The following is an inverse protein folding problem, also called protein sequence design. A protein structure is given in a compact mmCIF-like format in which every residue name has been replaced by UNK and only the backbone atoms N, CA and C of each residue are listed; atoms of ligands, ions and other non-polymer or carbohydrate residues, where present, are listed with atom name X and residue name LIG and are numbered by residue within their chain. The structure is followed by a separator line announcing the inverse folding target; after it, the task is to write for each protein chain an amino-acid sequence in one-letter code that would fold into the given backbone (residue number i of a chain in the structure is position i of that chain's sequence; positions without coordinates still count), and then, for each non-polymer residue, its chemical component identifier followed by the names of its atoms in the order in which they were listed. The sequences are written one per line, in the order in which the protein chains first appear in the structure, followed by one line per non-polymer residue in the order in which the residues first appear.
data_IF_308840542569
#
_entry.id   IF_308840542569
#
_cell.length_a   1.000
_cell.length_b   1.000
_cell.length_c   1.000
_cell.angle_alpha   90.00
_cell.angle_beta   90.00
_cell.angle_gamma   90.00
#
_symmetry.space_group_name_H-M   'P 1'
#
loop_
_entity.id
_entity.type
_entity.pdbx_description
1 polymer ?
#
# COMPACT_ATOMS: atom_id res chain seq x y z
N UNK A 1 6.62 33.86 -29.96
CA UNK A 1 6.31 31.77 -29.90
C UNK A 1 4.96 31.84 -29.50
N UNK A 2 4.04 31.52 -30.55
CA UNK A 2 2.56 31.15 -30.63
C UNK A 2 2.53 30.24 -29.48
N UNK A 3 1.20 30.04 -28.54
CA UNK A 3 0.74 29.04 -27.36
C UNK A 3 0.21 28.36 -28.27
N UNK A 4 0.66 26.74 -28.30
CA UNK A 4 -0.17 25.53 -28.72
C UNK A 4 -1.20 25.64 -28.19
N UNK A 5 -2.36 25.54 -29.19
CA UNK A 5 -3.78 25.65 -28.98
C UNK A 5 -4.00 24.11 -28.66
N UNK A 6 -5.37 24.01 -28.07
CA UNK A 6 -5.73 22.43 -27.61
C UNK A 6 -6.66 22.17 -28.96
N UNK A 7 -6.71 20.92 -29.61
CA UNK A 7 -7.12 20.68 -30.46
C UNK A 7 -8.38 19.81 -30.38
N UNK A 8 -9.44 20.06 -31.48
CA UNK A 8 -10.73 19.56 -31.29
C UNK A 8 -11.21 18.20 -30.45
N UNK A 9 -9.83 17.36 -30.53
CA UNK A 9 -9.99 15.61 -30.19
C UNK A 9 -9.70 15.95 -28.52
N UNK A 10 -8.98 17.06 -27.89
CA UNK A 10 -8.49 17.38 -26.86
C UNK A 10 -9.55 17.48 -25.85
N UNK A 11 -10.57 18.59 -26.41
CA UNK A 11 -11.81 19.30 -25.88
C UNK A 11 -12.73 17.78 -25.71
N UNK A 12 -12.93 16.77 -26.77
CA UNK A 12 -13.55 15.36 -26.95
C UNK A 12 -13.44 14.46 -25.87
N UNK A 13 -11.94 14.64 -25.70
CA UNK A 13 -11.06 13.52 -24.30
C UNK A 13 -11.43 14.65 -23.16
N UNK A 14 -11.03 15.49 -22.67
CA UNK A 14 -11.72 16.35 -21.59
C UNK A 14 -13.43 16.45 -21.36
N UNK A 15 -14.22 16.21 -22.27
CA UNK A 15 -15.49 15.73 -22.09
C UNK A 15 -16.25 14.17 -21.79
N UNK A 16 -14.90 13.54 -22.52
CA UNK A 16 -15.24 12.20 -21.83
C UNK A 16 -14.82 11.65 -20.52
N UNK A 17 -13.45 12.43 -20.07
CA UNK A 17 -13.19 12.11 -19.06
C UNK A 17 -14.29 12.90 -17.77
N UNK A 18 -14.36 14.50 -18.36
CA UNK A 18 -15.34 14.85 -17.10
C UNK A 18 -16.84 13.89 -16.93
N UNK A 19 -17.46 13.45 -18.29
CA UNK A 19 -18.16 12.87 -18.15
C UNK A 19 -18.22 10.86 -17.39
N UNK A 20 -17.27 10.68 -17.57
CA UNK A 20 -16.59 9.50 -16.69
C UNK A 20 -16.49 9.81 -14.91
N UNK A 21 -16.30 10.72 -14.90
CA UNK A 21 -15.69 11.04 -13.32
C UNK A 21 -17.24 11.80 -12.85
N UNK A 22 -18.43 12.36 -13.50
CA UNK A 22 -19.53 12.33 -13.07
C UNK A 22 -20.41 11.10 -12.71
N UNK A 23 -20.11 10.17 -13.80
CA UNK A 23 -21.20 9.01 -13.39
C UNK A 23 -20.34 8.07 -12.14
N UNK A 24 -18.85 8.06 -11.85
CA UNK A 24 -18.59 7.66 -10.85
C UNK A 24 -18.59 8.24 -9.69
N UNK A 25 -18.72 9.64 -9.51
CA UNK A 25 -18.97 10.67 -8.51
C UNK A 25 -20.91 10.35 -7.91
N UNK A 26 -21.45 9.79 -9.09
CA UNK A 26 -22.93 9.14 -8.94
C UNK A 26 -22.73 8.20 -8.18
N UNK A 27 -22.14 7.33 -8.87
CA UNK A 27 -22.17 5.61 -8.31
C UNK A 27 -21.27 6.04 -6.59
N UNK A 28 -20.23 6.62 -6.85
CA UNK A 28 -20.02 7.06 -4.97
C UNK A 28 -20.68 7.13 -4.37
N UNK A 29 -21.52 7.76 -4.44
CA UNK A 29 -22.18 8.71 -3.50
C UNK A 29 -23.55 7.95 -3.24
N UNK A 30 -24.13 7.10 -4.46
CA UNK A 30 -25.12 6.28 -4.14
C UNK A 30 -24.51 5.25 -3.34
N UNK A 31 -23.61 4.89 -3.25
CA UNK A 31 -22.51 3.75 -3.01
C UNK A 31 -22.39 4.08 -1.22
N UNK A 32 -22.80 5.67 -0.79
CA UNK A 32 -22.63 5.85 0.37
C UNK A 32 -21.32 6.32 0.97
N UNK A 33 -20.74 6.70 -0.19
CA UNK A 33 -19.33 6.76 -0.39
C UNK A 33 -18.96 8.55 -0.33
N UNK A 34 -19.93 9.43 0.27
CA UNK A 34 -19.87 10.92 -0.21
C UNK A 34 -18.73 11.56 0.52
N UNK A 35 -17.71 11.16 1.73
CA UNK A 35 -16.93 12.36 2.04
C UNK A 35 -15.84 11.81 1.70
N UNK A 36 -15.90 10.75 0.75
CA UNK A 36 -14.42 10.35 -0.09
C UNK A 36 -14.53 10.57 -1.49
N UNK A 37 -15.49 10.43 -1.78
CA UNK A 37 -15.75 10.99 -3.36
C UNK A 37 -14.77 12.22 -3.82
N UNK A 38 -14.83 13.33 -2.68
CA UNK A 38 -14.10 14.23 -3.53
C UNK A 38 -12.81 14.34 -3.78
N UNK A 39 -11.97 13.30 -2.87
CA UNK A 39 -10.26 12.75 -3.22
C UNK A 39 -10.35 11.58 -4.17
N UNK A 40 -11.03 10.70 -3.67
CA UNK A 40 -11.81 9.56 -5.02
C UNK A 40 -11.79 9.94 -6.50
N UNK A 41 -12.72 10.66 -6.30
CA UNK A 41 -13.35 11.14 -7.72
C UNK A 41 -13.29 12.57 -8.77
N UNK A 42 -13.51 13.53 -7.54
CA UNK A 42 -13.31 14.75 -8.14
C UNK A 42 -12.19 15.19 -8.79
N UNK A 43 -11.15 15.59 -7.69
CA UNK A 43 -9.46 15.57 -8.29
C UNK A 43 -8.85 14.71 -8.85
N UNK A 44 -9.15 13.71 -8.74
CA UNK A 44 -8.42 13.11 -10.51
C UNK A 44 -9.35 13.48 -11.28
N UNK A 45 -10.47 13.58 -11.40
CA UNK A 45 -11.11 13.88 -12.60
C UNK A 45 -10.65 15.43 -13.30
N UNK A 46 -10.51 15.75 -12.17
CA UNK A 46 -10.22 17.27 -12.98
C UNK A 46 -9.07 17.39 -13.44
N UNK A 47 -8.31 17.10 -12.29
CA UNK A 47 -6.39 16.95 -12.64
C UNK A 47 -6.83 15.88 -14.46
N UNK A 48 -7.08 15.29 -14.55
CA UNK A 48 -6.65 14.52 -15.76
C UNK A 48 -7.84 15.09 -16.80
N UNK A 49 -8.58 16.04 -16.79
CA UNK A 49 -9.58 16.88 -17.97
C UNK A 49 -8.64 17.86 -18.10
N UNK A 50 -7.71 18.41 -17.44
CA UNK A 50 -7.03 19.78 -17.15
C UNK A 50 -5.85 19.48 -18.25
N UNK A 51 -5.43 17.91 -17.92
CA UNK A 51 -3.96 17.48 -18.44
C UNK A 51 -4.29 16.88 -19.95
N UNK A 52 -5.93 16.43 -19.99
CA UNK A 52 -6.35 16.39 -21.50
C UNK A 52 -6.16 17.58 -22.31
N UNK A 53 -6.24 18.61 -21.57
CA UNK A 53 -6.40 19.86 -22.75
C UNK A 53 -4.75 20.88 -22.85
N UNK A 54 -3.97 19.92 -22.41
CA UNK A 54 -2.48 20.49 -21.90
C UNK A 54 -2.19 19.72 -23.40
N UNK A 55 -1.55 20.81 -23.97
CA UNK A 55 -0.62 19.74 -25.41
C UNK A 55 0.93 19.28 -24.95
N UNK A 56 0.54 18.30 -25.20
CA UNK A 56 2.09 17.32 -25.04
C UNK A 56 3.11 17.98 -26.68
N UNK A 57 4.44 18.79 -26.38
CA UNK A 57 5.19 18.99 -27.32
C UNK A 57 5.73 18.46 -27.87
N UNK A 58 6.12 17.33 -26.91
CA UNK A 58 7.22 16.31 -27.38
C UNK A 58 6.32 15.06 -27.50
N UNK A 59 6.92 13.88 -28.11
CA UNK A 59 6.28 12.06 -27.82
C UNK A 59 6.54 11.93 -26.18
N UNK A 60 7.37 12.41 -25.80
CA UNK A 60 7.82 11.94 -24.23
C UNK A 60 6.61 12.73 -23.50
N UNK A 61 6.36 13.79 -23.94
CA UNK A 61 5.56 14.55 -22.97
C UNK A 61 4.13 14.09 -23.12
N UNK A 62 3.83 13.28 -24.67
CA UNK A 62 2.33 12.97 -24.83
C UNK A 62 2.13 11.64 -24.20
N UNK A 63 3.32 10.83 -24.08
CA UNK A 63 3.26 9.38 -23.52
C UNK A 63 3.03 10.14 -21.85
N UNK A 64 3.67 10.81 -21.40
CA UNK A 64 3.30 11.12 -19.76
C UNK A 64 1.86 11.59 -19.71
N UNK A 65 1.94 12.70 -20.45
CA UNK A 65 0.54 13.02 -20.09
C UNK A 65 -1.02 12.04 -20.44
N UNK A 66 -0.37 11.03 -21.15
CA UNK A 66 -1.85 10.42 -21.53
C UNK A 66 -1.35 8.99 -20.07
N UNK A 67 -0.36 8.55 -19.63
CA UNK A 67 0.07 7.68 -18.59
C UNK A 67 -0.40 8.51 -17.15
N UNK A 68 -0.49 10.09 -16.81
CA UNK A 68 -0.69 10.63 -15.76
C UNK A 68 -2.42 10.63 -16.00
N UNK A 69 -3.00 10.87 -17.18
CA UNK A 69 -4.80 10.66 -16.94
C UNK A 69 -5.00 9.58 -17.01
N UNK A 70 -3.96 8.53 -17.41
CA UNK A 70 -4.63 6.51 -17.22
C UNK A 70 -4.57 6.56 -15.90
N UNK A 71 -3.36 6.80 -15.02
CA UNK A 71 -3.02 6.57 -13.34
C UNK A 71 -4.50 7.51 -13.00
N UNK A 72 -4.78 8.75 -12.83
CA UNK A 72 -5.93 9.19 -12.87
C UNK A 72 -7.19 8.08 -12.50
N UNK A 73 -7.53 8.00 -14.05
CA UNK A 73 -8.69 6.93 -14.06
C UNK A 73 -8.98 6.05 -13.33
N UNK A 74 -7.20 5.01 -13.41
CA UNK A 74 -7.84 4.18 -12.87
C UNK A 74 -7.65 3.97 -11.21
N UNK A 75 -7.42 5.33 -10.75
CA UNK A 75 -7.33 5.24 -9.57
C UNK A 75 -8.81 5.79 -8.52
N UNK A 76 -9.95 6.25 -9.48
CA UNK A 76 -11.11 6.62 -9.73
C UNK A 76 -11.79 5.05 -9.42
N UNK A 77 -11.71 4.55 -11.09
CA UNK A 77 -12.49 3.38 -10.65
C UNK A 77 -12.23 2.12 -10.30
N UNK A 78 -10.84 2.23 -9.26
CA UNK A 78 -10.49 1.08 -8.18
C UNK A 78 -10.71 1.56 -7.07
N UNK A 79 -11.20 3.00 -7.10
CA UNK A 79 -11.50 3.51 -5.58
C UNK A 79 -10.57 3.10 -4.58
N UNK A 80 -9.14 3.31 -5.71
CA UNK A 80 -8.15 3.33 -5.07
C UNK A 80 -7.09 4.28 -4.20
N UNK A 81 -5.91 4.60 -2.59
CA UNK A 81 -5.99 5.88 -2.30
C UNK A 81 -4.83 6.51 -2.97
N UNK A 82 -4.91 7.95 -3.09
CA UNK A 82 -4.45 8.88 -3.92
C UNK A 82 -2.88 8.49 -3.20
N UNK A 83 -2.67 8.00 -1.98
CA UNK A 83 -1.01 7.69 -1.80
C UNK A 83 -0.71 6.40 -2.57
N UNK A 84 -1.97 5.53 -3.04
CA UNK A 84 -1.67 3.99 -3.80
C UNK A 84 -0.97 4.54 -5.27
N UNK A 85 -1.57 5.41 -6.13
CA UNK A 85 -1.10 6.23 -7.03
C UNK A 85 0.08 7.06 -6.46
N UNK A 86 0.61 7.54 -6.23
CA UNK A 86 1.84 8.20 -5.68
C UNK A 86 2.60 7.36 -5.50
N UNK A 87 2.68 6.58 -4.20
CA UNK A 87 3.55 4.92 -4.59
C UNK A 87 4.12 4.48 -6.03
N UNK A 88 2.69 4.03 -6.92
CA UNK A 88 2.86 3.55 -8.13
C UNK A 88 3.60 4.32 -9.01
N UNK A 89 3.08 5.69 -9.34
CA UNK A 89 3.44 6.22 -10.24
C UNK A 89 5.24 6.53 -10.74
N UNK A 90 6.51 6.01 -9.44
CA UNK A 90 7.61 6.52 -10.01
C UNK A 90 8.10 5.44 -11.17
N UNK A 91 7.43 4.01 -10.57
CA UNK A 91 7.80 2.65 -11.53
C UNK A 91 6.93 2.91 -12.89
N UNK A 92 5.51 2.92 -12.55
CA UNK A 92 4.79 3.80 -14.23
C UNK A 92 5.99 4.51 -14.82
N UNK A 93 5.80 5.87 -14.54
CA UNK A 93 6.70 6.70 -15.30
C UNK A 93 8.13 6.45 -15.85
N UNK A 94 8.62 5.61 -14.82
CA UNK A 94 10.03 4.63 -15.25
C UNK A 94 10.19 3.68 -16.25
N UNK A 95 9.10 2.51 -16.59
CA UNK A 95 8.62 1.91 -17.24
C UNK A 95 8.16 2.88 -18.67
N UNK A 96 7.50 3.53 -18.69
CA UNK A 96 6.87 4.84 -19.79
C UNK A 96 7.93 5.41 -20.45
N UNK A 97 9.01 5.58 -19.55
CA UNK A 97 10.28 6.32 -20.00
C UNK A 97 11.27 5.42 -20.99
N UNK A 98 11.12 4.13 -19.98
CA UNK A 98 11.95 3.24 -20.53
C UNK A 98 11.28 2.39 -22.12
N UNK A 99 10.37 2.45 -21.71
CA UNK A 99 9.44 2.03 -23.53
C UNK A 99 9.95 2.86 -24.22
N UNK A 100 9.26 4.45 -24.18
CA UNK A 100 9.22 5.31 -24.95
C UNK A 100 10.93 5.86 -25.71
N UNK A 101 12.00 6.01 -24.71
CA UNK A 101 12.99 5.73 -25.11
C UNK A 101 13.97 4.48 -26.07
N UNK A 102 13.28 3.86 -25.82
CA UNK A 102 14.05 2.39 -26.46
C UNK A 102 13.16 2.45 -27.66
N UNK A 103 11.93 2.63 -27.82
CA UNK A 103 11.10 2.70 -29.30
C UNK A 103 12.26 3.94 -30.48
N UNK A 104 12.34 5.01 -29.45
CA UNK A 104 13.51 5.88 -30.29
C UNK A 104 14.76 5.56 -30.67
N UNK A 105 15.31 4.76 -29.36
CA UNK A 105 16.41 4.40 -29.70
C UNK A 105 16.72 3.31 -31.07
N UNK A 106 15.60 2.45 -31.34
CA UNK A 106 15.27 1.71 -31.80
C UNK A 106 15.02 1.90 -33.60
N UNK A 107 14.34 3.24 -33.77
CA UNK A 107 13.82 3.93 -34.64
C UNK A 107 14.93 4.90 -35.34
N UNK A 108 16.49 5.10 -34.82
CA UNK A 108 17.39 5.49 -34.94
C UNK A 108 18.83 4.43 -35.76
N UNK A 109 18.51 3.70 -35.17
CA UNK A 109 19.53 2.46 -35.50
C UNK A 109 19.06 1.68 -36.76
N UNK A 110 20.33 1.51 -37.71
CA UNK A 110 20.15 1.10 -38.67
C UNK A 110 20.34 -0.75 -38.63
N UNK A 111 20.85 -0.87 -37.09
CA UNK A 111 20.44 -2.79 -36.95
C UNK A 111 19.53 -3.20 -36.29
N UNK A 112 18.20 -3.02 -36.46
CA UNK A 112 17.11 -3.43 -36.18
C UNK A 112 17.18 -4.63 -35.03
N UNK A 113 17.92 -5.80 -35.21
CA UNK A 113 17.70 -6.27 -34.45
C UNK A 113 18.65 -5.86 -32.95
N UNK A 114 19.43 -5.35 -32.62
CA UNK A 114 20.07 -5.10 -31.33
C UNK A 114 19.14 -4.38 -30.78
N UNK A 115 17.84 -3.49 -31.30
CA UNK A 115 16.85 -2.85 -30.33
C UNK A 115 15.90 -3.50 -30.07
N UNK A 116 15.84 -4.67 -29.96
CA UNK A 116 14.76 -5.39 -29.62
C UNK A 116 15.48 -6.10 -28.34
N UNK A 117 16.69 -6.86 -28.00
CA UNK A 117 17.27 -7.00 -27.26
C UNK A 117 16.97 -6.76 -25.66
N UNK A 118 16.83 -5.14 -25.38
CA UNK A 118 16.16 -4.91 -23.84
C UNK A 118 14.62 -5.11 -23.61
N UNK A 119 13.92 -5.40 -24.74
CA UNK A 119 12.36 -5.56 -24.96
C UNK A 119 11.87 -6.57 -24.26
N UNK A 120 12.50 -8.02 -24.05
CA UNK A 120 12.02 -9.39 -23.07
C UNK A 120 12.96 -8.56 -21.41
N UNK A 121 13.52 -8.04 -21.75
CA UNK A 121 14.10 -7.23 -20.12
C UNK A 121 12.66 -6.25 -19.47
N UNK A 122 12.21 -5.88 -20.40
CA UNK A 122 11.15 -5.00 -20.08
C UNK A 122 9.76 -5.53 -19.76
N UNK A 123 9.36 -6.53 -20.62
CA UNK A 123 8.77 -7.60 -20.43
C UNK A 123 8.40 -8.60 -19.47
N UNK A 124 9.47 -8.98 -19.27
CA UNK A 124 10.11 -9.96 -17.72
C UNK A 124 9.73 -9.00 -16.58
N UNK A 125 9.97 -8.09 -16.25
CA UNK A 125 9.69 -6.99 -15.62
C UNK A 125 8.52 -7.34 -14.70
N UNK A 126 7.62 -6.79 -15.84
CA UNK A 126 6.08 -6.81 -15.73
C UNK A 126 5.38 -8.49 -16.09
N UNK A 127 5.83 -9.21 -15.97
CA UNK A 127 5.06 -10.62 -16.12
C UNK A 127 4.83 -11.40 -14.35
N UNK A 128 5.88 -10.36 -13.35
CA UNK A 128 6.05 -11.45 -12.33
C UNK A 128 4.33 -10.73 -11.68
N UNK A 129 3.67 -11.51 -10.92
CA UNK A 129 2.46 -11.08 -10.37
C UNK A 129 1.11 -11.49 -11.70
N UNK A 130 1.10 -11.67 -12.67
CA UNK A 130 0.15 -11.89 -14.20
C UNK A 130 -0.33 -13.71 -13.23
N UNK A 131 0.27 -14.49 -13.01
CA UNK A 131 -0.41 -15.52 -12.61
C UNK A 131 0.80 -15.94 -11.37
N UNK A 132 0.13 -16.60 -10.21
CA UNK A 132 0.22 -16.75 -9.10
C UNK A 132 1.66 -17.72 -9.21
N UNK A 133 2.08 -18.34 -10.26
CA UNK A 133 3.15 -19.37 -9.92
C UNK A 133 4.32 -18.56 -10.65
N UNK A 134 4.17 -17.24 -10.67
CA UNK A 134 5.00 -16.49 -11.64
C UNK A 134 5.99 -15.47 -10.30
N UNK A 135 5.19 -15.47 -9.34
CA UNK A 135 5.28 -14.19 -8.05
C UNK A 135 6.80 -14.93 -7.47
N UNK A 136 7.27 -13.73 -7.66
CA UNK A 136 9.00 -13.72 -6.47
C UNK A 136 8.87 -13.84 -5.10
N UNK A 137 8.72 -15.10 -4.62
CA UNK A 137 8.89 -15.07 -3.01
C UNK A 137 7.65 -14.37 -2.17
N UNK A 138 6.52 -14.49 -2.78
CA UNK A 138 5.51 -13.75 -2.21
C UNK A 138 5.39 -13.76 -0.58
N UNK A 139 5.86 -15.04 0.19
CA UNK A 139 5.53 -15.09 1.45
C UNK A 139 6.84 -14.11 1.96
N UNK A 140 6.66 -13.16 3.20
CA UNK A 140 7.75 -12.38 3.89
C UNK A 140 7.31 -12.10 5.32
N UNK A 141 8.53 -12.27 6.06
CA UNK A 141 8.23 -11.75 7.33
C UNK A 141 9.01 -10.35 7.09
N UNK A 142 8.37 -9.35 8.70
CA UNK A 142 8.89 -8.74 8.82
C UNK A 142 9.19 -8.31 10.52
N UNK A 143 10.38 -8.02 11.18
CA UNK A 143 10.83 -8.18 12.71
C UNK A 143 11.06 -6.96 13.42
N UNK A 144 10.67 -7.14 14.66
CA UNK A 144 11.05 -5.88 15.31
C UNK A 144 11.08 -6.36 16.63
N UNK A 145 12.67 -6.44 17.43
CA UNK A 145 12.67 -6.06 18.78
C UNK A 145 13.22 -4.94 19.62
N UNK A 146 12.57 -5.09 20.57
CA UNK A 146 13.11 -3.77 21.97
C UNK A 146 12.99 -4.67 22.96
N UNK A 147 14.21 -3.84 23.78
CA UNK A 147 14.16 -4.13 25.13
C UNK A 147 13.41 -3.36 25.76
N UNK A 148 12.78 -3.80 27.07
CA UNK A 148 12.23 -3.36 27.91
C UNK A 148 12.43 -3.16 29.05
N UNK A 149 12.13 -2.16 30.06
CA UNK A 149 12.51 -2.28 31.38
C UNK A 149 11.58 -3.16 32.25
N UNK A 150 11.00 -3.71 32.33
CA UNK A 150 10.21 -5.08 32.50
C UNK A 150 10.60 -6.29 32.30
N UNK A 151 9.91 -7.14 33.33
CA UNK A 151 10.45 -8.79 33.79
C UNK A 151 9.12 -9.39 32.97
N UNK A 152 9.51 -10.61 31.82
CA UNK A 152 8.70 -11.22 31.49
C UNK A 152 7.63 -11.15 31.69
N UNK A 153 6.76 -11.49 33.33
CA UNK A 153 5.87 -11.39 33.68
C UNK A 153 4.41 -10.02 33.25
N UNK A 154 5.53 -8.99 33.81
CA UNK A 154 4.99 -7.60 33.28
C UNK A 154 4.67 -7.75 31.97
N UNK A 155 5.40 -7.66 31.20
CA UNK A 155 5.51 -7.62 29.42
C UNK A 155 3.94 -8.92 29.38
N UNK A 156 4.12 -10.11 29.65
CA UNK A 156 2.65 -10.78 29.72
C UNK A 156 1.47 -10.14 30.44
N UNK A 157 1.41 -9.74 31.36
CA UNK A 157 0.51 -8.82 31.99
C UNK A 157 0.22 -7.38 30.65
N UNK A 158 1.05 -7.11 30.41
CA UNK A 158 0.11 -6.08 29.27
C UNK A 158 -0.25 -6.39 28.38
N UNK A 159 0.52 -7.94 27.49
CA UNK A 159 0.08 -8.40 26.46
C UNK A 159 -1.69 -9.09 26.90
N UNK A 160 -1.69 -9.40 27.77
CA UNK A 160 -2.96 -10.17 28.46
C UNK A 160 -4.01 -8.70 28.33
N UNK A 161 -4.10 -7.84 28.50
CA UNK A 161 -4.71 -6.29 29.09
C UNK A 161 -4.26 -5.69 27.42
N UNK A 162 -3.75 -6.19 26.76
CA UNK A 162 -3.74 -5.46 25.34
C UNK A 162 -3.46 -4.05 24.60
N UNK A 163 -3.34 -3.83 23.59
CA UNK A 163 -2.63 -2.38 23.09
C UNK A 163 -3.92 -1.28 23.30
N UNK A 164 -3.16 -0.66 23.76
CA UNK A 164 -3.99 0.74 23.59
C UNK A 164 -3.84 1.73 22.68
N UNK A 165 -4.87 1.88 21.12
CA UNK A 165 -4.43 2.99 20.22
C UNK A 165 -3.82 4.52 20.78
N UNK A 166 -2.51 4.51 20.12
CA UNK A 166 -1.94 5.76 20.38
C UNK A 166 -1.88 6.77 18.98
N UNK A 167 -0.68 7.98 19.25
CA UNK A 167 -0.46 8.61 17.76
C UNK A 167 0.31 7.88 17.39
N UNK A 168 0.60 7.91 16.29
CA UNK A 168 1.54 7.29 15.53
C UNK A 168 2.90 8.36 15.61
N UNK A 169 3.68 7.53 15.38
CA UNK A 169 5.34 8.62 15.33
C UNK A 169 6.32 8.83 14.51
N UNK A 170 6.09 7.38 13.61
CA UNK A 170 6.68 7.02 12.60
C UNK A 170 6.94 8.32 11.82
N UNK A 171 7.53 9.30 11.21
CA UNK A 171 7.49 10.26 10.40
C UNK A 171 7.06 9.64 9.05
N UNK A 172 7.40 8.42 8.43
CA UNK A 172 7.14 7.68 7.26
C UNK A 172 5.89 6.66 7.54
N UNK A 173 5.05 6.84 8.56
CA UNK A 173 3.95 6.30 8.56
C UNK A 173 2.88 7.18 9.19
N UNK A 174 3.20 8.20 8.99
CA UNK A 174 2.33 9.70 9.25
C UNK A 174 2.64 10.37 8.22
N UNK A 175 3.69 10.76 7.30
CA UNK A 175 3.57 11.02 5.91
C UNK A 175 2.38 9.99 4.95
N UNK A 176 2.82 9.25 5.15
CA UNK A 176 1.62 8.42 4.57
C UNK A 176 0.37 7.89 4.37
N UNK A 177 0.53 8.38 5.79
CA UNK A 177 -1.19 8.39 6.32
C UNK A 177 -1.71 7.02 6.54
N UNK A 178 -0.90 5.98 7.20
CA UNK A 178 -0.81 4.24 6.96
C UNK A 178 -2.02 4.27 8.15
N UNK A 179 -2.66 3.07 7.40
CA UNK A 179 -3.45 2.63 8.52
C UNK A 179 -3.29 2.26 10.06
N UNK A 180 -3.62 3.03 10.66
CA UNK A 180 -3.32 2.41 12.46
C UNK A 180 -4.72 2.02 13.07
N UNK A 181 -4.82 1.42 13.70
CA UNK A 181 -6.24 0.70 14.45
C UNK A 181 -6.56 2.09 15.83
N UNK A 182 -7.21 2.69 15.64
CA UNK A 182 -7.84 3.76 16.68
C UNK A 182 -8.76 3.37 16.94
N UNK A 183 -9.39 1.18 17.52
CA UNK A 183 -10.09 0.96 18.71
C UNK A 183 -9.54 -0.36 18.43
N UNK A 184 -9.44 -0.25 20.08
CA UNK A 184 -8.98 -2.20 19.94
C UNK A 184 -9.79 -2.99 20.71
N UNK A 185 -10.47 -4.02 20.67
CA UNK A 185 -11.16 -4.61 21.29
C UNK A 185 -10.65 -6.37 21.79
N UNK A 186 -11.44 -6.53 23.00
CA UNK A 186 -10.39 -8.03 23.24
C UNK A 186 -9.80 -7.98 24.53
N UNK A 187 -9.26 -9.30 24.90
CA UNK A 187 -8.45 -9.54 25.66
C UNK A 187 -8.08 -10.69 26.04
N UNK A 188 -6.71 -11.29 26.53
CA UNK A 188 -6.16 -12.67 27.00
C UNK A 188 -5.94 -13.22 25.73
N UNK A 189 -4.76 -14.10 26.14
CA UNK A 189 -3.70 -15.01 25.77
C UNK A 189 -3.88 -16.38 25.52
N UNK A 190 -5.10 -16.68 25.82
CA UNK A 190 -5.46 -17.81 25.73
C UNK A 190 -5.89 -18.88 24.47
N UNK A 191 -5.50 -19.57 23.65
CA UNK A 191 -5.88 -20.42 22.33
C UNK A 191 -7.79 -20.09 22.61
N UNK A 192 -7.91 -19.55 21.67
CA UNK A 192 -9.48 -19.07 21.17
C UNK A 192 -10.01 -17.97 21.60
N UNK A 193 -9.18 -17.08 22.25
CA UNK A 193 -9.32 -15.73 22.70
C UNK A 193 -8.56 -14.94 21.60
N UNK A 194 -10.00 -13.68 21.41
CA UNK A 194 -9.93 -13.27 19.83
C UNK A 194 -9.85 -11.37 20.33
N UNK A 195 -9.14 -10.53 19.35
CA UNK A 195 -9.04 -9.33 19.61
C UNK A 195 -9.16 -8.33 18.25
N UNK A 196 -10.26 -7.22 17.96
CA UNK A 196 -10.58 -6.79 16.97
C UNK A 196 -9.77 -5.24 16.82
N UNK A 197 -8.71 -5.33 15.76
CA UNK A 197 -8.46 -4.06 15.61
C UNK A 197 -9.15 -2.86 14.60
N UNK A 198 -9.97 -2.48 14.80
CA UNK A 198 -10.59 -1.22 14.28
C UNK A 198 -9.50 0.15 13.97
N UNK A 199 -9.78 -0.05 12.25
CA UNK A 199 -9.54 1.07 11.56
C UNK A 199 -10.74 2.36 11.20
N UNK A 200 -9.87 3.31 11.27
CA UNK A 200 -10.78 4.42 10.35
C UNK A 200 -10.65 5.00 9.13
N UNK A 201 -11.50 5.46 8.21
CA UNK A 201 -11.02 5.51 6.88
C UNK A 201 -10.02 6.73 7.09
N UNK A 202 -8.91 6.45 5.76
CA UNK A 202 -7.62 7.52 5.36
C UNK A 202 -7.66 7.48 3.94
N UNK A 203 -6.96 8.22 3.19
CA UNK A 203 -6.48 8.24 2.08
C UNK A 203 -6.30 7.12 1.49
N UNK A 204 -6.18 6.56 2.07
CA UNK A 204 -6.21 4.90 1.70
C UNK A 204 -7.52 4.24 1.27
N UNK A 205 -8.47 4.12 2.05
CA UNK A 205 -9.91 3.53 1.82
C UNK A 205 -10.74 4.42 3.25
N UNK A 206 -11.46 3.72 3.34
CA UNK A 206 -13.26 3.78 3.99
C UNK A 206 -12.81 3.00 5.63
N UNK A 207 -11.42 2.69 5.64
CA UNK A 207 -11.54 1.81 7.03
C UNK A 207 -11.06 0.06 7.39
N UNK A 208 -12.24 0.14 8.06
CA UNK A 208 -12.21 -1.83 7.97
C UNK A 208 -12.09 -2.61 9.65
N UNK A 209 -11.76 -3.37 10.05
CA UNK A 209 -11.18 -3.95 10.58
C UNK A 209 -10.57 -5.20 10.62
N UNK A 210 -9.49 -5.74 11.27
CA UNK A 210 -8.50 -7.35 11.48
C UNK A 210 -9.20 -7.92 12.59
N UNK A 211 -9.68 -9.17 12.54
CA UNK A 211 -9.61 -9.92 13.73
C UNK A 211 -8.65 -10.58 14.27
N UNK A 212 -8.08 -11.22 14.87
CA UNK A 212 -6.97 -12.02 15.21
C UNK A 212 -7.60 -13.06 16.43
N UNK A 213 -7.11 -13.98 16.08
CA UNK A 213 -7.64 -15.05 17.29
C UNK A 213 -6.09 -15.88 17.71
N UNK A 214 -5.51 -15.99 18.74
CA UNK A 214 -4.49 -16.81 19.71
C UNK A 214 -4.96 -18.23 19.25
N UNK A 215 -3.71 -18.52 18.24
CA UNK A 215 -3.91 -20.02 17.97
C UNK A 215 -2.78 -20.82 18.60
N UNK A 216 -1.80 -20.36 19.05
CA UNK A 216 -0.96 -20.77 20.29
C UNK A 216 -0.54 -19.62 21.82
N UNK A 217 -0.35 -20.64 22.93
CA UNK A 217 0.11 -19.83 23.62
C UNK A 217 1.21 -20.50 24.78
N UNK A 218 2.16 -19.65 24.87
CA UNK A 218 3.61 -20.51 26.22
C UNK A 218 3.92 -18.52 26.84
N UNK A 219 4.80 -19.68 28.14
CA UNK A 219 5.15 -18.13 28.91
C UNK A 219 5.80 -17.15 28.23
N UNK A 220 6.16 -17.26 27.33
CA UNK A 220 7.63 -16.50 26.64
C UNK A 220 7.03 -15.94 25.04
N UNK A 221 5.89 -16.72 24.80
CA UNK A 221 5.35 -16.73 22.78
C UNK A 221 3.94 -16.62 23.10
N UNK A 222 3.54 -16.30 22.14
CA UNK A 222 2.02 -16.12 21.62
C UNK A 222 2.22 -15.71 20.17
N UNK A 223 0.92 -16.35 19.13
CA UNK A 223 0.50 -16.60 17.97
C UNK A 223 -0.45 -16.40 18.28
N UNK A 224 -0.88 -15.06 17.09
CA UNK A 224 -2.60 -14.50 16.54
C UNK A 224 -2.46 -15.14 14.99
N UNK A 225 -3.72 -16.37 14.82
CA UNK A 225 -3.95 -15.96 13.19
C UNK A 225 -4.99 -14.76 13.28
N UNK A 226 -4.59 -14.75 11.73
CA UNK A 226 -6.17 -13.17 11.54
C UNK A 226 -7.24 -14.28 11.16
N UNK A 227 -8.57 -14.35 11.45
CA UNK A 227 -9.43 -14.99 10.90
C UNK A 227 -10.58 -14.12 10.42
N UNK A 228 -10.11 -12.89 10.19
CA UNK A 228 -10.91 -12.02 9.60
C UNK A 228 -10.05 -10.37 9.23
N UNK A 229 -10.08 -10.01 7.68
CA UNK A 229 -9.68 -8.76 8.01
C UNK A 229 -10.58 -7.99 6.26
N UNK A 230 -11.05 -7.34 7.05
CA UNK A 230 -11.97 -6.24 5.91
C UNK A 230 -11.42 -4.72 5.54
N UNK A 231 -10.48 -4.74 6.28
CA UNK A 231 -9.13 -3.26 5.58
C UNK A 231 -8.57 -3.25 4.22
N UNK A 232 -8.59 -1.79 3.72
CA UNK A 232 -7.96 -1.50 3.01
C UNK A 232 -6.50 -2.52 2.15
N UNK A 233 -5.63 -2.96 4.06
CA UNK A 233 -4.65 -3.65 3.64
C UNK A 233 -4.54 -5.13 3.35
N UNK A 234 -5.81 -5.56 3.37
CA UNK A 234 -6.17 -6.89 2.53
C UNK A 234 -5.81 -7.00 0.84
N UNK A 235 -5.95 -5.54 0.31
CA UNK A 235 -5.42 -5.49 -0.69
C UNK A 235 -4.09 -5.70 -1.47
N UNK A 236 -3.29 -5.41 -0.75
CA UNK A 236 -1.69 -4.91 -0.54
C UNK A 236 -0.90 -6.23 0.17
N UNK A 237 -1.37 -6.64 1.31
CA UNK A 237 -0.59 -8.28 1.33
C UNK A 237 -2.39 -9.50 2.10
N UNK A 238 -1.89 -10.94 2.75
CA UNK A 238 -3.00 -10.81 3.55
C UNK A 238 -1.51 -11.78 4.44
N UNK A 239 -2.49 -11.26 5.73
CA UNK A 239 -1.74 -12.19 7.00
C UNK A 239 -1.69 -13.67 7.01
N UNK A 240 -0.33 -13.77 7.13
CA UNK A 240 -0.29 -15.24 7.30
C UNK A 240 -0.11 -15.72 9.14
N UNK A 241 0.43 -14.77 9.68
CA UNK A 241 0.21 -14.87 11.43
C UNK A 241 1.02 -13.73 12.25
N UNK A 242 0.57 -13.52 13.71
CA UNK A 242 1.51 -12.24 13.69
C UNK A 242 2.18 -13.26 15.23
N UNK A 243 3.42 -13.21 15.58
CA UNK A 243 4.18 -13.39 16.86
C UNK A 243 4.63 -12.77 17.44
N UNK A 244 4.54 -12.46 18.73
CA UNK A 244 5.08 -12.34 19.87
C UNK A 244 5.95 -12.50 21.04
N UNK A 245 7.23 -12.77 20.67
CA UNK A 245 8.50 -13.70 22.04
C UNK A 245 8.56 -12.18 23.26
N UNK A 246 9.01 -13.03 24.03
CA UNK A 246 10.30 -12.49 25.01
C UNK A 246 10.27 -13.48 25.95
N UNK A 247 11.63 -12.69 26.01
CA UNK A 247 12.50 -13.38 26.93
C UNK A 247 13.70 -12.85 27.64
N UNK A 248 13.97 -12.68 29.05
CA UNK A 248 14.44 -12.03 30.07
C UNK A 248 16.13 -11.94 29.62
N UNK A 249 16.31 -10.52 29.86
CA UNK A 249 17.97 -10.04 29.19
C UNK A 249 18.85 -10.57 30.55
N UNK A 250 20.45 -10.77 30.39
CA UNK A 250 21.01 -10.81 31.43
C UNK A 250 20.96 -9.38 32.49
N UNK A 251 20.58 -8.84 32.23
CA UNK A 251 20.66 -7.55 33.00
C UNK A 251 19.26 -7.32 33.77
N UNK A 252 18.20 -8.06 33.81
CA UNK A 252 17.35 -8.27 34.57
C UNK A 252 15.41 -7.31 33.05
N UNK A 253 16.35 -7.18 32.35
CA UNK A 253 15.43 -6.29 31.21
C UNK A 253 14.43 -7.54 30.28
N UNK A 254 13.79 -7.34 30.09
CA UNK A 254 13.05 -8.35 28.63
C UNK A 254 13.52 -7.77 27.34
N UNK A 255 14.03 -8.70 26.39
CA UNK A 255 13.79 -8.87 24.74
C UNK A 255 12.09 -8.83 24.99
N UNK A 256 11.55 -8.13 23.81
CA UNK A 256 10.42 -8.25 23.66
C UNK A 256 10.11 -8.41 21.90
N UNK A 257 10.23 -9.19 20.94
CA UNK A 257 9.85 -9.57 19.65
C UNK A 257 8.89 -9.75 18.72
N UNK A 258 8.56 -8.78 18.05
CA UNK A 258 7.20 -9.33 17.28
C UNK A 258 7.46 -9.06 15.95
N UNK A 259 6.61 -10.62 15.39
CA UNK A 259 7.37 -10.85 13.93
C UNK A 259 5.94 -10.96 13.46
N UNK A 260 5.99 -10.38 12.64
CA UNK A 260 4.97 -10.25 11.17
C UNK A 260 4.76 -11.29 9.94
N UNK A 261 4.28 -12.51 9.52
CA UNK A 261 4.41 -13.50 8.29
C UNK A 261 2.91 -12.37 7.18
N UNK A 262 3.42 -12.30 6.60
CA UNK A 262 2.48 -11.98 5.18
C UNK A 262 2.64 -12.40 3.82
N UNK A 263 1.61 -12.51 3.11
CA UNK A 263 2.04 -12.80 1.75
C UNK A 263 1.99 -11.48 1.09
N UNK A 264 2.93 -10.81 0.50
CA UNK A 264 2.74 -9.65 -0.60
C UNK A 264 2.07 -10.31 -1.82
N UNK A 265 0.94 -8.69 -1.94
CA UNK A 265 0.09 -8.89 -3.33
C UNK A 265 0.01 -7.93 -4.35
N UNK A 266 1.10 -6.81 -3.74
CA UNK A 266 1.50 -5.82 -4.51
C UNK A 266 2.84 -6.34 -5.47
N UNK A 267 2.95 -6.43 -6.90
CA UNK A 267 4.34 -7.07 -7.83
C UNK A 267 4.14 -5.28 -8.83
N UNK A 268 6.27 -5.08 -9.20
CA UNK A 268 6.81 -6.42 -8.81
C UNK A 268 7.92 -6.35 -7.28
N UNK A 269 8.44 -7.88 -6.67
CA UNK A 269 9.14 -7.75 -5.74
C UNK A 269 9.76 -6.91 -5.58
N UNK A 270 10.76 -6.69 -6.60
CA UNK A 270 11.96 -5.44 -5.96
C UNK A 270 11.68 -4.41 -5.95
N UNK A 271 10.30 -3.55 -6.34
CA UNK A 271 10.06 -2.45 -5.84
C UNK A 271 8.92 -2.42 -4.37
N UNK A 272 7.85 -3.47 -4.79
CA UNK A 272 7.31 -3.15 -3.94
C UNK A 272 7.55 -4.10 -2.32
N UNK A 273 8.31 -5.42 -2.72
CA UNK A 273 8.91 -5.93 -1.16
C UNK A 273 9.54 -5.52 -0.26
N UNK A 274 10.63 -4.26 -0.66
CA UNK A 274 11.24 -3.36 0.02
C UNK A 274 10.48 -2.59 1.05
N UNK A 275 9.46 -2.01 -0.40
CA UNK A 275 8.61 -0.86 0.70
C UNK A 275 7.59 -1.49 1.67
N UNK A 276 6.97 -2.59 1.29
CA UNK A 276 5.81 -3.14 2.02
C UNK A 276 6.68 -3.61 3.61
N UNK A 277 7.96 -3.96 3.55
CA UNK A 277 8.72 -4.58 4.36
C UNK A 277 9.16 -3.29 5.27
N UNK A 278 9.18 -1.82 5.09
CA UNK A 278 9.93 -0.61 6.13
C UNK A 278 8.63 -0.84 6.01
N UNK A 279 7.59 -0.79 6.03
CA UNK A 279 6.10 -0.20 6.72
C UNK A 279 5.73 -1.45 7.39
N UNK A 280 6.01 -2.47 7.41
CA UNK A 280 5.38 -3.85 8.15
C UNK A 280 5.98 -3.46 9.13
N UNK A 281 7.72 -2.88 9.45
CA UNK A 281 8.67 -2.98 10.21
C UNK A 281 8.27 -1.31 11.14
N UNK A 282 8.15 -0.69 10.41
CA UNK A 282 7.53 0.59 10.96
C UNK A 282 6.20 0.09 11.95
N UNK A 283 5.09 -0.17 11.17
CA UNK A 283 3.92 -0.61 11.85
C UNK A 283 3.84 -2.13 13.03
N UNK A 284 5.21 -2.90 13.14
CA UNK A 284 5.16 -3.24 14.30
C UNK A 284 5.70 -2.60 15.90
N UNK A 285 7.04 -1.86 15.61
CA UNK A 285 7.19 -0.52 16.30
C UNK A 285 6.20 -0.13 16.98
N UNK A 286 5.09 0.08 16.06
CA UNK A 286 3.89 1.04 16.36
C UNK A 286 3.20 0.34 17.26
N UNK A 287 2.88 -0.85 17.27
CA UNK A 287 2.53 -2.13 17.98
C UNK A 287 3.04 -2.11 19.23
N UNK A 288 4.35 -2.45 19.44
CA UNK A 288 4.90 -1.97 20.43
C UNK A 288 4.66 -0.99 21.53
N UNK A 289 4.54 0.17 20.66
CA UNK A 289 3.93 1.51 21.23
C UNK A 289 2.91 1.78 21.96
N UNK A 290 1.76 0.87 21.38
CA UNK A 290 0.18 0.65 21.81
C UNK A 290 0.09 -0.20 23.12
N UNK A 291 1.17 -1.31 23.31
CA UNK A 291 1.26 -1.90 24.13
C UNK A 291 1.93 -1.57 25.41
N UNK A 292 2.56 -0.14 25.71
CA UNK A 292 2.63 0.45 26.64
C UNK A 292 4.00 0.14 27.37
N UNK A 293 5.02 -0.68 26.70
CA UNK A 293 5.71 -1.10 27.16
C UNK A 293 7.39 -0.39 27.93
N UNK A 294 6.61 1.15 28.02
CA UNK A 294 7.67 1.60 28.43
C UNK A 294 8.58 1.51 29.86
#
# INVERSE_FOLDING_TARGET
MAEPQPRTANWVLATLITMFGAVMLVATVEGGRADSALLFVVLPTLLAAVLALTPGRTPHGRVFVTTTIALLLIAVALHEGAICVLVAAPLVYAVAHGVTALIRWAGRSRRTGLAILPLPLLLLGGFEGVDQDLRIQPDQSSQVTRVVALTPEQVRARLTAGPQPVAVREPVLRLLQAPAPVHVAGAGLTPGDRWMFGYGATSHGSGGHIVTEVSAAAPGRVVFAVVADSTITSRWLRWRAAEVRWHATADGRTAVTVELAYRRRLDPSWYFGPIQDGLLHEGAGHLLDMLDLR
#
